data_IF_794352616979
#
_entry.id   IF_794352616979
#
_cell.length_a   1.000
_cell.length_b   1.000
_cell.length_c   1.000
_cell.angle_alpha   90.00
_cell.angle_beta   90.00
_cell.angle_gamma   90.00
#
_symmetry.space_group_name_H-M   'P 1'
#
loop_
_entity.id
_entity.type
_entity.pdbx_description
1 polymer ?
#
# COMPACT_ATOMS: atom_id res chain seq x y z
N UNK A 1 3.29 -23.67 12.87
CA UNK A 1 3.23 -22.82 13.18
C UNK A 1 2.38 -21.87 11.91
N UNK A 2 0.88 -21.90 11.28
CA UNK A 2 0.36 -21.39 10.30
C UNK A 2 1.18 -19.98 10.27
N UNK A 3 1.72 -19.87 9.32
CA UNK A 3 2.39 -18.42 8.81
C UNK A 3 1.63 -17.51 8.10
N UNK A 4 0.93 -16.61 8.81
CA UNK A 4 -0.63 -16.05 8.67
C UNK A 4 0.23 -14.81 7.62
N UNK A 5 -0.71 -14.88 6.35
CA UNK A 5 -0.01 -13.64 5.88
C UNK A 5 -0.68 -12.57 6.08
N UNK A 6 -0.38 -11.60 6.90
CA UNK A 6 -0.99 -11.05 7.77
C UNK A 6 -0.94 -9.42 6.49
N UNK A 7 -1.59 -8.82 5.96
CA UNK A 7 -1.69 -7.51 5.37
C UNK A 7 -0.86 -6.74 6.24
N UNK A 8 0.22 -5.67 5.56
CA UNK A 8 0.70 -5.03 6.28
C UNK A 8 -0.09 -3.69 6.07
N UNK A 9 -0.35 -3.14 7.33
CA UNK A 9 -0.78 -1.34 7.61
C UNK A 9 -0.18 -0.55 8.16
N UNK A 10 -0.19 0.58 7.23
CA UNK A 10 0.33 1.68 7.55
C UNK A 10 -0.40 3.09 7.48
N UNK A 11 -0.22 3.86 8.95
CA UNK A 11 -0.77 5.08 9.03
C UNK A 11 -0.12 6.46 8.56
N UNK A 12 -0.92 6.62 7.30
CA UNK A 12 -0.26 7.91 6.36
C UNK A 12 0.54 8.78 6.85
N UNK A 13 1.59 9.24 7.26
CA UNK A 13 2.00 10.65 7.51
C UNK A 13 2.53 11.89 6.92
N UNK A 14 2.82 12.82 7.28
CA UNK A 14 2.84 13.96 6.00
C UNK A 14 4.25 13.66 5.17
N UNK A 15 3.99 13.69 4.17
CA UNK A 15 5.04 13.64 2.82
C UNK A 15 5.10 12.13 2.38
N UNK A 16 4.64 10.83 2.67
CA UNK A 16 4.31 9.96 2.72
C UNK A 16 3.81 9.92 0.90
N UNK A 17 4.57 9.25 0.25
CA UNK A 17 3.42 8.11 -1.00
C UNK A 17 3.31 7.18 -1.51
N UNK A 18 2.43 7.05 -2.05
CA UNK A 18 1.89 5.86 -2.30
C UNK A 18 3.30 4.61 -3.16
N UNK A 19 3.99 5.32 -3.75
CA UNK A 19 4.98 4.74 -4.64
C UNK A 19 6.35 4.23 -3.28
N UNK A 20 6.33 5.63 -3.00
CA UNK A 20 7.52 5.37 -1.56
C UNK A 20 7.63 3.93 -0.79
N UNK A 21 6.26 4.26 -0.36
CA UNK A 21 5.39 3.15 0.83
C UNK A 21 5.66 1.78 0.08
N UNK A 22 5.39 1.71 -1.33
CA UNK A 22 5.27 0.37 -1.98
C UNK A 22 7.04 -0.08 -2.13
N UNK A 23 7.95 0.71 -2.69
CA UNK A 23 9.52 0.39 -2.28
C UNK A 23 9.78 0.24 -1.25
N UNK A 24 9.39 0.49 0.06
CA UNK A 24 10.19 0.28 1.08
C UNK A 24 8.92 -1.41 1.35
N UNK A 25 8.01 -1.75 1.13
CA UNK A 25 7.20 -2.54 1.52
C UNK A 25 7.50 -3.55 0.46
N UNK A 26 7.71 -3.54 -0.71
CA UNK A 26 7.74 -4.52 -1.62
C UNK A 26 8.91 -4.58 -2.97
N UNK A 27 9.58 -3.82 -2.10
CA UNK A 27 11.15 -3.45 -3.13
C UNK A 27 10.83 -2.84 -4.48
N UNK A 28 9.63 -2.38 -4.77
CA UNK A 28 9.59 -2.03 -6.44
C UNK A 28 8.37 -0.97 -5.99
N UNK A 29 8.18 0.33 -6.62
CA UNK A 29 7.63 1.71 -6.46
C UNK A 29 6.72 1.03 -7.20
N UNK A 30 6.15 0.41 -8.46
CA UNK A 30 5.06 -0.38 -9.42
C UNK A 30 4.34 -0.91 -8.99
N UNK A 31 3.56 -1.59 -8.13
CA UNK A 31 2.61 -1.36 -7.44
C UNK A 31 1.47 -0.77 -6.84
N UNK A 32 1.93 0.80 -6.75
CA UNK A 32 1.55 1.78 -6.42
C UNK A 32 -0.12 1.86 -7.06
N UNK A 33 -0.42 0.90 -8.02
CA UNK A 33 -1.40 1.37 -9.20
C UNK A 33 -2.64 0.51 -8.10
N UNK A 34 -1.66 -0.81 -7.93
CA UNK A 34 -2.92 -1.82 -7.39
C UNK A 34 -2.90 -1.72 -5.71
N UNK A 35 -1.94 -1.34 -5.41
CA UNK A 35 -1.98 -0.91 -3.78
C UNK A 35 -3.37 0.38 -3.50
N UNK A 36 -3.52 1.17 -4.63
CA UNK A 36 -4.23 2.40 -4.66
C UNK A 36 -5.82 1.48 -5.20
N UNK A 37 -5.98 0.90 -5.69
CA UNK A 37 -6.95 -0.08 -6.48
C UNK A 37 -7.66 -0.96 -5.15
N UNK A 38 -6.89 -1.61 -4.00
CA UNK A 38 -6.95 -2.34 -3.31
C UNK A 38 -7.37 -1.76 -2.21
N UNK A 39 -6.90 -0.21 -1.71
CA UNK A 39 -7.19 0.62 -0.69
C UNK A 39 -8.73 1.58 -1.26
N UNK A 40 -9.48 1.19 -2.44
CA UNK A 40 -10.04 2.34 -3.11
C UNK A 40 -9.76 3.57 -3.00
N UNK A 41 -8.75 3.70 -3.68
CA UNK A 41 -7.86 5.11 -3.58
C UNK A 41 -8.29 5.62 -4.90
N UNK A 42 -9.11 6.97 -5.26
CA UNK A 42 -9.28 7.62 -6.57
C UNK A 42 -8.43 8.64 -6.99
N UNK A 43 -8.08 8.88 -5.95
CA UNK A 43 -7.05 10.28 -5.92
C UNK A 43 -6.06 10.09 -4.48
N UNK A 44 -4.85 8.93 -5.22
CA UNK A 44 -3.40 8.82 -4.35
C UNK A 44 -2.14 9.59 -4.93
N UNK A 45 -2.18 10.60 -5.60
CA UNK A 45 -1.04 11.49 -5.72
C UNK A 45 -0.89 12.46 -4.64
N UNK A 46 -1.82 12.47 -3.90
CA UNK A 46 -1.74 13.20 -2.54
C UNK A 46 -2.34 12.41 -1.36
N UNK A 47 -1.49 11.59 -0.35
CA UNK A 47 -2.55 11.34 0.44
C UNK A 47 -2.83 11.95 1.44
N UNK A 48 -3.57 11.72 2.44
CA UNK A 48 -3.65 12.34 3.10
C UNK A 48 -3.68 12.08 4.74
N UNK A 49 -2.90 12.64 5.71
CA UNK A 49 -2.56 12.18 6.71
C UNK A 49 -3.53 11.17 7.79
N UNK A 50 -3.23 10.80 8.29
CA UNK A 50 -3.90 9.82 9.36
C UNK A 50 -5.06 8.87 8.09
N UNK A 51 -4.73 8.97 7.19
CA UNK A 51 -5.34 7.36 6.22
C UNK A 51 -4.88 6.19 6.64
N UNK A 52 -5.68 5.21 6.94
CA UNK A 52 -4.89 3.72 6.86
C UNK A 52 -4.82 2.83 5.55
N UNK A 53 -3.84 2.91 5.46
CA UNK A 53 -3.35 1.97 3.96
C UNK A 53 -3.29 0.39 4.65
N UNK A 54 -3.74 -0.32 3.38
CA UNK A 54 -3.23 -1.97 3.39
C UNK A 54 -2.21 -2.11 2.80
N UNK A 55 -1.63 -2.66 2.25
CA UNK A 55 -0.61 -3.26 1.69
C UNK A 55 -0.62 -4.77 1.60
N UNK A 56 -1.59 -5.90 1.35
CA UNK A 56 -1.48 -7.12 0.75
C UNK A 56 -0.40 -7.47 0.78
N UNK A 57 0.17 -9.07 0.26
CA UNK A 57 1.05 -9.89 0.05
C UNK A 57 1.18 -9.48 -1.63
N UNK A 58 1.75 -9.71 -2.06
CA UNK A 58 2.11 -9.07 -4.16
C UNK A 58 0.87 -10.35 -4.96
N UNK A 59 1.34 -11.22 -4.17
CA UNK A 59 0.15 -12.52 -4.56
C UNK A 59 -1.22 -12.23 -4.92
N UNK A 60 -1.73 -11.22 -3.74
CA UNK A 60 -3.02 -10.92 -3.70
C UNK A 60 -3.15 -9.69 -4.51
N UNK A 61 -2.26 -8.80 -5.14
CA UNK A 61 -1.97 -7.78 -6.20
C UNK A 61 -2.54 -8.16 -7.42
N UNK A 62 -3.99 -8.86 -7.77
CA UNK A 62 -4.52 -9.04 -8.98
C UNK A 62 -4.82 -8.40 -9.68
N UNK A 63 -4.74 -8.48 -10.83
CA UNK A 63 -5.32 -6.88 -11.92
C UNK A 63 -6.82 -6.97 -12.35
#
# INVERSE_FOLDING_TARGET
>A
MENANLPYVHLVQVGDTLPDLCNQIYNSPSYYVQVAKYNGLNKFRKLLPGTQLIFPPIVSLKN
#
